data_IF_085657588925
#
_entry.id   IF_085657588925
#
_cell.length_a   1.000
_cell.length_b   1.000
_cell.length_c   1.000
_cell.angle_alpha   90.00
_cell.angle_beta   90.00
_cell.angle_gamma   90.00
#
_symmetry.space_group_name_H-M   'P 1'
#
loop_
_entity.id
_entity.type
_entity.pdbx_description
1 polymer ?
#
# COMPACT_ATOMS: atom_id res chain seq x y z
N UNK A 1 -32.48 11.98 9.87
CA UNK A 1 -31.19 10.73 10.43
C UNK A 1 -30.12 10.50 9.53
N UNK A 2 -29.13 10.97 9.66
CA UNK A 2 -27.69 10.75 8.78
C UNK A 2 -27.64 9.43 9.57
N UNK A 3 -27.48 8.44 8.62
CA UNK A 3 -27.02 7.26 8.92
C UNK A 3 -25.68 7.41 8.47
N UNK A 4 -24.81 7.17 10.00
CA UNK A 4 -23.44 7.12 9.94
C UNK A 4 -22.80 5.97 9.56
N UNK A 5 -22.40 6.05 7.92
CA UNK A 5 -21.93 5.22 7.24
C UNK A 5 -20.50 4.75 8.29
N UNK A 6 -20.55 3.40 8.52
CA UNK A 6 -19.18 3.14 9.11
C UNK A 6 -18.10 3.28 8.04
N UNK A 7 -16.76 3.81 8.97
CA UNK A 7 -15.86 4.03 8.14
C UNK A 7 -14.76 2.80 7.79
N UNK A 8 -14.47 2.53 6.79
CA UNK A 8 -13.54 0.99 6.21
C UNK A 8 -12.33 1.45 7.30
N UNK A 9 -11.78 0.58 7.93
CA UNK A 9 -10.49 0.92 8.35
C UNK A 9 -9.42 0.85 7.61
N UNK A 10 -9.57 -0.01 6.59
CA UNK A 10 -8.77 -0.69 5.47
C UNK A 10 -8.54 0.75 4.71
N UNK A 11 -9.58 1.39 4.49
CA UNK A 11 -9.51 2.37 3.34
C UNK A 11 -8.43 3.37 2.96
N UNK A 12 -7.30 4.04 4.30
CA UNK A 12 -6.33 4.21 4.06
C UNK A 12 -5.31 3.16 3.54
N UNK A 13 -4.90 2.27 3.94
CA UNK A 13 -3.78 1.55 3.13
C UNK A 13 -4.35 0.99 1.99
N UNK A 14 -5.73 0.91 1.43
CA UNK A 14 -5.93 0.92 -0.05
C UNK A 14 -5.41 1.67 -0.74
N UNK A 15 -6.11 3.29 0.01
CA UNK A 15 -5.20 4.50 -0.72
C UNK A 15 -4.38 4.50 -0.98
N UNK A 16 -3.20 4.27 -0.21
CA UNK A 16 -2.14 4.97 -0.47
C UNK A 16 -1.07 3.70 -1.61
N UNK A 17 -1.96 2.37 -1.15
CA UNK A 17 -1.55 1.11 -2.09
C UNK A 17 -1.74 2.05 -3.69
N UNK A 18 -3.19 2.20 -3.85
CA UNK A 18 -3.15 2.57 -5.33
C UNK A 18 -2.70 3.69 -5.61
N UNK A 19 -2.48 4.94 -5.20
CA UNK A 19 -1.32 5.89 -5.47
C UNK A 19 -0.25 5.43 -5.60
N UNK A 20 0.69 4.33 -5.16
CA UNK A 20 1.31 3.34 -5.71
C UNK A 20 1.66 2.88 -6.41
N UNK A 21 0.64 1.92 -7.65
CA UNK A 21 0.48 2.08 -8.19
C UNK A 21 0.69 2.59 -9.52
N UNK A 22 -0.38 3.16 -9.61
CA UNK A 22 -0.62 4.79 -10.44
C UNK A 22 0.70 5.22 -10.74
N UNK A 23 1.47 5.66 -9.81
CA UNK A 23 3.13 5.96 -10.07
C UNK A 23 3.83 4.90 -10.84
N UNK A 24 3.97 4.11 -9.80
CA UNK A 24 4.46 2.73 -10.89
C UNK A 24 4.17 2.88 -12.80
N UNK A 25 2.89 2.82 -12.63
CA UNK A 25 2.63 2.66 -14.36
C UNK A 25 3.07 3.83 -14.99
N UNK A 26 2.87 5.04 -14.24
CA UNK A 26 3.66 6.52 -14.29
C UNK A 26 4.84 6.15 -15.29
N UNK A 27 5.45 5.96 -13.89
CA UNK A 27 7.00 5.77 -14.06
C UNK A 27 7.66 4.47 -15.37
N UNK A 28 6.71 2.92 -15.32
CA UNK A 28 7.13 2.30 -16.56
C UNK A 28 6.99 2.78 -17.77
N UNK A 29 5.53 3.73 -17.86
CA UNK A 29 5.51 4.07 -19.27
C UNK A 29 6.11 5.29 -19.54
N UNK A 30 7.33 6.12 -18.58
CA UNK A 30 7.94 6.97 -19.12
C UNK A 30 9.61 6.44 -19.53
N UNK A 31 9.81 5.05 -18.35
CA UNK A 31 11.55 4.62 -18.68
C UNK A 31 11.26 3.30 -19.09
N UNK A 32 10.03 2.43 -18.85
CA UNK A 32 10.17 1.37 -19.39
C UNK A 32 10.51 0.35 -18.32
N UNK A 33 10.74 0.31 -17.45
CA UNK A 33 10.50 -0.28 -16.15
C UNK A 33 9.87 0.19 -14.77
N UNK A 34 9.51 -0.95 -14.41
CA UNK A 34 8.77 -0.23 -12.66
C UNK A 34 10.62 -0.20 -12.07
N UNK A 35 10.13 -0.04 -10.59
CA UNK A 35 10.94 0.88 -9.51
C UNK A 35 10.67 0.22 -8.63
N UNK A 36 12.16 0.22 -7.89
CA UNK A 36 12.07 -0.35 -5.89
C UNK A 36 12.15 1.37 -5.30
N UNK A 37 13.00 2.00 -6.12
CA UNK A 37 12.79 3.36 -5.57
C UNK A 37 11.75 4.47 -5.17
N UNK A 38 11.10 4.56 -4.65
CA UNK A 38 9.90 5.67 -4.16
C UNK A 38 10.43 6.82 -4.53
N UNK A 39 11.58 7.45 -4.11
CA UNK A 39 12.37 8.87 -4.78
C UNK A 39 11.50 8.99 -6.38
N UNK A 40 12.41 8.09 -7.40
CA UNK A 40 11.79 8.04 -8.57
C UNK A 40 10.21 8.22 -9.03
N UNK A 41 9.73 7.53 -7.90
CA UNK A 41 8.02 7.47 -7.92
C UNK A 41 7.25 8.78 -7.60
N UNK A 42 8.08 9.85 -6.81
CA UNK A 42 7.89 11.11 -6.57
C UNK A 42 7.40 12.17 -7.64
N UNK A 43 7.54 12.14 -8.85
CA UNK A 43 7.40 12.89 -9.36
C UNK A 43 5.59 12.27 -10.16
N UNK A 44 5.47 11.27 -10.05
CA UNK A 44 4.30 10.75 -10.72
C UNK A 44 2.90 10.32 -9.54
N UNK A 45 3.56 10.91 -8.40
CA UNK A 45 2.45 10.84 -7.16
C UNK A 45 1.84 11.45 -7.47
N UNK A 46 -0.17 11.87 -7.84
CA UNK A 46 -1.18 12.60 -7.67
C UNK A 46 -1.18 13.57 -6.44
N UNK A 47 -1.23 12.60 -5.10
CA UNK A 47 -0.93 13.35 -3.56
C UNK A 47 -0.15 13.03 -3.22
N UNK A 48 0.70 14.12 -2.90
CA UNK A 48 1.73 14.34 -1.64
C UNK A 48 1.47 13.54 -0.59
N UNK A 49 0.38 13.86 0.29
CA UNK A 49 0.29 13.30 1.56
C UNK A 49 -0.09 11.97 1.14
N UNK A 50 -0.51 11.22 0.14
CA UNK A 50 -0.80 9.28 -0.03
C UNK A 50 1.19 9.59 0.24
N UNK A 51 1.96 10.13 -0.92
CA UNK A 51 3.27 9.64 -0.31
C UNK A 51 3.79 9.77 1.36
N UNK A 52 3.69 10.78 2.13
CA UNK A 52 4.03 11.20 3.62
C UNK A 52 3.46 9.89 4.52
N UNK A 53 2.22 8.91 4.04
CA UNK A 53 1.54 8.27 4.32
C UNK A 53 1.67 7.08 4.02
N UNK A 54 2.60 7.00 3.48
CA UNK A 54 2.92 5.58 2.64
C UNK A 54 4.31 5.12 3.28
N UNK A 55 4.35 3.66 3.88
CA UNK A 55 5.33 3.18 4.50
C UNK A 55 5.37 1.64 3.72
N UNK A 56 6.82 1.98 2.64
CA UNK A 56 6.90 0.93 2.16
C UNK A 56 7.53 -0.65 2.97
N UNK A 57 7.15 -1.53 3.02
CA UNK A 57 7.39 -2.33 3.21
C UNK A 57 8.56 -3.33 3.06
N UNK A 58 7.72 -3.75 2.12
CA UNK A 58 8.86 -4.76 0.82
C UNK A 58 8.09 -4.18 -0.50
N UNK A 59 9.63 -4.83 -1.43
CA UNK A 59 8.94 -4.14 -2.67
C UNK A 59 9.84 -5.13 -3.85
N UNK A 60 9.91 -5.50 -4.68
CA UNK A 60 10.17 -6.27 -5.51
C UNK A 60 9.62 -5.71 -6.95
N UNK A 61 10.16 -5.54 -7.90
CA UNK A 61 10.18 -4.31 -9.26
C UNK A 61 11.06 -4.88 -10.05
N UNK A 62 10.71 -5.41 -11.55
CA UNK A 62 11.38 -5.61 -12.80
C UNK A 62 10.87 -4.97 -13.92
N UNK A 63 11.45 -4.90 -15.08
CA UNK A 63 11.15 -4.43 -16.42
C UNK A 63 9.59 -4.56 -16.60
N UNK A 64 9.02 -5.50 -16.33
CA UNK A 64 7.63 -6.24 -16.99
C UNK A 64 6.53 -6.01 -15.63
N UNK A 65 6.84 -6.48 -14.35
CA UNK A 65 5.99 -6.44 -13.42
C UNK A 65 6.61 -5.79 -12.13
N UNK A 66 5.59 -5.64 -11.07
CA UNK A 66 6.13 -5.24 -9.17
C UNK A 66 4.95 -5.94 -8.31
N UNK A 67 5.90 -6.20 -7.46
CA UNK A 67 4.94 -6.42 -6.39
C UNK A 67 5.82 -5.89 -5.30
N UNK A 68 4.60 -5.48 -4.20
CA UNK A 68 4.57 -4.29 -3.04
C UNK A 68 3.86 -4.41 -1.84
N UNK A 69 4.46 -4.60 -0.81
CA UNK A 69 3.73 -4.41 0.76
C UNK A 69 4.05 -3.17 1.15
N UNK A 70 2.77 -2.38 1.36
CA UNK A 70 2.72 -0.92 2.00
C UNK A 70 1.83 -1.29 3.14
N UNK A 71 2.45 -0.19 4.52
CA UNK A 71 1.67 -0.33 5.38
C UNK A 71 1.11 1.48 5.45
N UNK A 72 0.60 2.01 6.23
CA UNK A 72 0.41 3.28 6.65
C UNK A 72 1.44 4.04 7.74
N UNK A 73 1.64 5.13 7.45
CA UNK A 73 3.21 5.73 8.33
C UNK A 73 1.94 6.16 8.99
N UNK A 74 1.92 5.93 10.62
CA UNK A 74 1.51 7.07 11.46
C UNK A 74 1.89 8.26 11.44
N UNK A 75 0.82 9.38 11.54
CA UNK A 75 1.45 10.81 12.20
C UNK A 75 0.57 11.03 13.20
N UNK A 76 -0.57 10.18 13.56
CA UNK A 76 -0.89 10.37 14.86
C UNK A 76 -1.38 9.41 15.31
N UNK A 77 -1.00 8.65 16.87
CA UNK A 77 -1.20 8.09 17.75
C UNK A 77 -2.99 7.54 18.11
N UNK A 78 -3.74 7.98 17.06
CA UNK A 78 -5.23 8.09 17.26
C UNK A 78 -5.95 6.77 16.19
N UNK A 79 -5.73 6.44 15.57
CA UNK A 79 -5.46 4.93 14.95
C UNK A 79 -5.51 4.40 15.97
N UNK A 80 -6.53 3.28 16.40
CA UNK A 80 -5.79 2.13 17.53
C UNK A 80 -4.63 1.76 17.16
N UNK A 81 -3.67 2.01 18.01
CA UNK A 81 -2.27 1.13 18.28
C UNK A 81 -2.58 -0.39 17.99
N UNK A 82 -3.44 -1.05 18.08
CA UNK A 82 -4.20 -2.60 18.04
C UNK A 82 -4.58 -3.14 16.07
N UNK A 83 -4.40 -2.08 15.36
CA UNK A 83 -4.69 -2.21 13.64
C UNK A 83 -3.66 -2.10 13.10
N UNK A 84 -2.45 -2.97 13.03
CA UNK A 84 -1.72 -3.05 11.95
C UNK A 84 -2.48 -3.60 10.33
N UNK A 85 -2.85 -2.73 9.58
CA UNK A 85 -3.05 -2.97 8.07
C UNK A 85 -1.75 -3.33 7.32
N UNK A 86 -1.70 -4.34 6.45
CA UNK A 86 -0.62 -4.14 5.44
C UNK A 86 -1.32 -4.52 4.47
N UNK A 87 -1.04 -3.49 2.93
CA UNK A 87 -1.77 -4.03 1.84
C UNK A 87 -0.53 -4.57 0.79
N UNK A 88 -0.91 -6.18 0.24
CA UNK A 88 -0.09 -6.70 -0.57
C UNK A 88 -0.64 -5.71 -2.18
N UNK A 89 -0.06 -5.51 -3.12
CA UNK A 89 -0.49 -5.10 -4.57
C UNK A 89 0.94 -5.34 -5.37
N UNK A 90 -0.10 -5.76 -6.72
CA UNK A 90 0.68 -6.05 -7.58
C UNK A 90 0.37 -4.96 -9.20
N UNK A 91 0.73 -5.45 -10.19
CA UNK A 91 0.78 -4.60 -11.40
C UNK A 91 -0.27 -5.24 -11.78
N UNK A 92 -1.08 -5.64 -11.62
CA UNK A 92 -2.12 -6.12 -12.28
C UNK A 92 -3.57 -4.96 -11.12
N UNK A 93 -3.22 -4.44 -10.50
CA UNK A 93 -4.14 -3.54 -9.25
C UNK A 93 -4.38 -4.36 -8.42
N UNK A 94 -4.61 -5.56 -8.09
CA UNK A 94 -5.36 -6.27 -7.39
C UNK A 94 -4.87 -6.25 -5.93
N UNK A 95 -5.34 -5.87 -5.13
CA UNK A 95 -4.74 -5.00 -3.47
C UNK A 95 -5.59 -6.41 -2.47
N UNK A 96 -4.65 -7.06 -2.08
CA UNK A 96 -4.99 -7.87 -0.89
C UNK A 96 -4.41 -6.95 0.32
N UNK A 97 -5.77 -6.84 1.35
CA UNK A 97 -5.22 -6.18 2.77
C UNK A 97 -5.30 -7.49 3.66
N UNK A 98 -3.80 -7.39 4.79
CA UNK A 98 -3.99 -8.59 5.46
C UNK A 98 -3.93 -7.23 6.99
N UNK A 99 -4.66 -8.35 8.18
CA UNK A 99 -4.44 -7.67 9.78
C UNK A 99 -3.28 -7.78 9.98
N UNK A 100 -2.43 -7.81 10.40
CA UNK A 100 -1.08 -8.52 10.67
C UNK A 100 -1.14 -8.47 12.60
N UNK A 101 -1.73 -7.89 13.16
CA UNK A 101 -1.79 -7.95 14.86
C UNK A 101 -3.14 -9.16 15.12
N UNK A 102 -3.62 -10.14 13.81
CA UNK A 102 -4.59 -11.17 14.16
C UNK A 102 -3.19 -12.40 13.13
N UNK A 103 -1.93 -12.38 13.85
CA UNK A 103 -1.49 -13.63 13.29
C UNK A 103 -2.06 -14.94 13.56
N UNK A 104 -2.76 -15.18 12.59
CA UNK A 104 -3.41 -16.53 12.97
C UNK A 104 -2.64 -17.82 13.37
N UNK A 105 -2.11 -18.56 13.76
CA UNK A 105 -1.20 -19.94 14.09
C UNK A 105 -1.37 -20.69 12.58
N UNK A 106 -0.42 -20.01 11.66
CA UNK A 106 -0.25 -21.10 10.59
C UNK A 106 -0.08 -22.51 10.86
N UNK A 107 -1.19 -23.63 10.96
CA UNK A 107 -1.30 -24.63 11.86
C UNK A 107 0.13 -24.94 10.30
N UNK A 108 1.40 -25.78 11.34
CA UNK A 108 2.18 -26.67 10.92
C UNK A 108 1.77 -27.86 10.48
N UNK A 109 1.10 -27.82 9.09
CA UNK A 109 0.79 -29.61 8.67
C UNK A 109 2.46 -30.43 8.68
N UNK A 110 2.15 -30.88 10.10
CA UNK A 110 3.52 -32.35 9.52
C UNK A 110 3.40 -33.52 8.78
#
# INVERSE_FOLDING_TARGET
MDEVVPADPEWGVRYVSFQYYYAQHAYHNASGAYTTSLEQLLPYFSSREAIQCTKLLDVTATNNSFSAQIGLRGTDSSFDDNTQFVASIEDDGYIEVENVNLASPIASIE
#
